data_IF_885900742510
#
_entry.id   IF_885900742510
#
_cell.length_a   1.000
_cell.length_b   1.000
_cell.length_c   1.000
_cell.angle_alpha   90.00
_cell.angle_beta   90.00
_cell.angle_gamma   90.00
#
_symmetry.space_group_name_H-M   'P 1'
#
loop_
_entity.id
_entity.type
_entity.pdbx_description
1 polymer ?
#
# COMPACT_ATOMS: atom_id res chain seq x y z
N UNK A 1 -16.39 2.91 18.23
CA UNK A 1 -15.54 3.66 17.12
C UNK A 1 -13.88 3.23 17.66
N UNK A 2 -13.10 3.21 18.53
CA UNK A 2 -11.64 2.51 18.59
C UNK A 2 -11.05 0.91 18.20
N UNK A 3 -12.51 0.10 18.38
CA UNK A 3 -11.97 -1.16 17.61
C UNK A 3 -12.19 -1.23 16.53
N UNK A 4 -12.52 -0.20 15.59
CA UNK A 4 -12.21 -0.56 14.30
C UNK A 4 -11.20 0.31 13.62
N UNK A 5 -10.65 1.68 14.56
CA UNK A 5 -9.06 1.89 14.14
C UNK A 5 -7.79 1.39 14.50
N UNK A 6 -7.97 0.67 15.48
CA UNK A 6 -7.50 -0.63 15.70
C UNK A 6 -6.85 -1.65 14.61
N UNK A 7 -8.09 -2.22 14.21
CA UNK A 7 -7.87 -3.17 13.11
C UNK A 7 -7.11 -2.31 11.82
N UNK A 8 -7.57 -0.96 11.45
CA UNK A 8 -7.09 -0.17 10.45
C UNK A 8 -5.56 -0.07 10.43
N UNK A 9 -5.24 0.45 11.94
CA UNK A 9 -3.95 0.01 11.91
C UNK A 9 -2.97 -1.30 12.16
N UNK A 10 -3.88 -2.17 12.52
CA UNK A 10 -3.23 -3.48 12.16
C UNK A 10 -3.44 -3.96 10.80
N UNK A 11 -4.06 -3.23 9.74
CA UNK A 11 -3.91 -3.75 8.73
C UNK A 11 -2.74 -2.79 7.65
N UNK A 12 -2.49 -1.84 8.34
CA UNK A 12 -1.66 -1.31 7.56
C UNK A 12 0.26 -1.60 8.85
N UNK A 13 -0.02 -1.83 9.40
CA UNK A 13 1.00 -2.64 10.45
C UNK A 13 1.63 -3.71 9.68
N UNK A 14 0.44 -4.65 9.50
CA UNK A 14 0.78 -5.72 8.57
C UNK A 14 1.21 -5.69 7.31
N UNK A 15 0.86 -4.69 6.90
CA UNK A 15 2.05 -4.44 5.12
C UNK A 15 2.95 -3.94 5.97
N UNK A 16 3.13 -3.23 6.77
CA UNK A 16 4.73 -2.72 7.36
C UNK A 16 5.58 -3.57 7.97
N UNK A 17 5.18 -4.69 8.09
CA UNK A 17 6.30 -5.93 8.78
C UNK A 17 7.17 -5.72 9.61
N UNK A 18 6.41 -5.64 10.95
CA UNK A 18 7.08 -5.11 12.35
C UNK A 18 7.67 -6.51 12.86
N UNK A 19 8.84 -6.67 12.06
CA UNK A 19 9.61 -7.97 12.92
C UNK A 19 10.25 -7.06 13.89
N UNK A 20 9.96 -8.08 15.40
CA UNK A 20 10.29 -7.47 16.25
C UNK A 20 12.00 -8.37 16.55
N UNK A 21 12.73 -7.02 17.08
CA UNK A 21 14.40 -7.22 16.94
C UNK A 21 15.16 -8.08 18.13
N UNK A 22 15.59 -8.69 17.39
CA UNK A 22 16.01 -9.99 17.98
C UNK A 22 17.74 -9.92 17.44
N UNK A 23 18.26 -9.72 19.11
CA UNK A 23 19.91 -9.51 18.56
C UNK A 23 20.80 -10.68 17.97
N UNK A 24 21.67 -10.50 17.05
CA UNK A 24 22.28 -11.42 16.25
C UNK A 24 23.64 -10.97 17.17
N UNK A 25 23.86 -12.21 17.78
CA UNK A 25 25.19 -11.98 17.95
C UNK A 25 26.24 -12.80 17.64
N UNK A 26 27.16 -11.70 17.15
CA UNK A 26 28.20 -12.08 16.41
C UNK A 26 29.59 -13.05 17.21
N UNK A 27 29.31 -14.61 16.36
CA UNK A 27 30.33 -14.98 16.68
C UNK A 27 31.36 -14.94 15.36
N UNK A 28 32.79 -14.28 15.80
CA UNK A 28 33.90 -13.99 15.01
C UNK A 28 34.66 -15.39 14.90
N UNK A 29 35.00 -15.54 13.63
CA UNK A 29 36.22 -16.74 13.31
C UNK A 29 36.47 -16.17 11.51
N UNK A 30 37.73 -15.41 12.11
CA UNK A 30 38.35 -15.15 11.07
C UNK A 30 39.42 -16.42 10.50
N UNK A 31 39.73 -16.71 9.28
CA UNK A 31 41.10 -16.44 8.78
C UNK A 31 41.61 -15.77 7.91
N UNK A 32 42.44 -14.67 7.34
CA UNK A 32 43.00 -14.14 6.55
C UNK A 32 43.58 -15.09 5.47
N UNK A 33 43.56 -14.28 4.01
CA UNK A 33 44.38 -14.01 3.01
C UNK A 33 44.68 -13.70 1.75
N UNK A 34 44.49 -12.82 0.91
CA UNK A 34 44.53 -12.33 -0.12
C UNK A 34 44.96 -10.58 -0.46
N UNK A 35 45.76 -10.67 -0.80
CA UNK A 35 45.82 -8.68 -1.28
C UNK A 35 46.17 -8.82 -2.65
N UNK A 36 44.91 -8.19 -3.19
CA UNK A 36 45.35 -7.24 -5.17
C UNK A 36 45.97 -5.93 -4.48
N UNK A 37 46.66 -5.81 -5.26
CA UNK A 37 47.15 -3.66 -5.61
C UNK A 37 45.61 -3.31 -5.96
N UNK A 38 45.87 -2.03 -5.06
CA UNK A 38 44.42 -0.98 -5.10
C UNK A 38 44.43 -0.21 -6.38
N UNK A 39 43.10 -0.72 -6.83
CA UNK A 39 42.88 0.54 -8.37
C UNK A 39 42.58 1.56 -8.10
N UNK A 40 43.40 2.16 -8.91
CA UNK A 40 42.59 3.60 -8.77
C UNK A 40 41.47 4.40 -8.16
N UNK A 41 40.41 3.60 -9.04
CA UNK A 41 39.01 3.60 -8.94
C UNK A 41 38.73 3.01 -6.98
N UNK A 42 39.64 2.25 -6.76
CA UNK A 42 39.09 1.75 -5.06
C UNK A 42 39.84 3.22 -4.29
N UNK A 43 40.65 3.57 -4.56
CA UNK A 43 41.05 5.02 -3.85
C UNK A 43 39.88 6.23 -3.97
N UNK A 44 39.47 6.12 -5.52
CA UNK A 44 38.15 7.33 -5.36
C UNK A 44 37.18 6.77 -4.74
N UNK A 45 36.72 5.82 -4.71
CA UNK A 45 35.62 4.74 -3.81
C UNK A 45 35.53 5.08 -2.16
N UNK A 46 36.70 4.85 -1.97
CA UNK A 46 37.33 5.11 -0.65
C UNK A 46 37.52 6.82 0.11
N UNK A 47 38.03 7.78 -0.95
CA UNK A 47 37.41 9.08 -1.36
C UNK A 47 36.34 9.48 -1.08
N UNK A 48 35.38 8.93 -2.07
CA UNK A 48 33.83 9.06 -1.60
C UNK A 48 33.20 9.02 -0.40
N UNK A 49 33.79 7.65 0.00
CA UNK A 49 33.19 6.84 0.78
C UNK A 49 33.34 7.63 2.40
N UNK A 50 34.51 8.48 2.57
CA UNK A 50 35.78 8.98 3.99
C UNK A 50 35.08 10.36 3.48
N UNK A 51 34.07 10.94 2.37
CA UNK A 51 33.78 12.47 2.37
C UNK A 51 32.14 12.13 2.59
N UNK A 52 31.50 11.06 2.24
CA UNK A 52 29.95 11.09 2.94
C UNK A 52 30.15 10.58 4.31
N UNK A 53 31.41 9.72 5.40
CA UNK A 53 31.59 9.86 6.71
C UNK A 53 31.53 10.54 7.07
N UNK A 54 32.55 12.05 6.75
CA UNK A 54 32.85 13.36 6.88
C UNK A 54 31.73 13.76 6.76
N UNK A 55 30.60 13.76 6.14
CA UNK A 55 29.76 14.72 5.84
C UNK A 55 28.52 14.50 7.25
N UNK A 56 28.56 12.88 7.42
CA UNK A 56 27.64 11.94 8.42
C UNK A 56 28.33 12.69 9.32
N UNK A 57 29.63 12.66 9.78
CA UNK A 57 30.11 13.41 11.27
C UNK A 57 30.10 14.53 11.35
N UNK A 58 29.64 15.29 10.32
CA UNK A 58 29.27 17.19 10.64
C UNK A 58 27.69 16.99 11.24
N UNK A 59 26.86 15.93 11.59
CA UNK A 59 25.45 16.04 12.17
C UNK A 59 25.59 16.01 13.55
N UNK A 60 26.88 15.70 14.29
CA UNK A 60 27.27 15.83 16.07
C UNK A 60 27.56 17.84 15.90
N UNK A 61 27.04 18.52 16.51
CA UNK A 61 27.57 19.82 16.78
C UNK A 61 28.56 19.70 17.85
N UNK A 62 30.12 20.28 17.91
CA UNK A 62 30.59 20.36 18.98
C UNK A 62 30.55 20.18 20.68
N UNK A 63 29.04 20.30 20.67
CA UNK A 63 28.51 19.99 22.33
C UNK A 63 27.89 18.93 22.23
N UNK A 64 28.32 17.93 21.00
CA UNK A 64 27.09 16.86 21.85
C UNK A 64 26.20 16.67 21.19
N UNK A 65 25.49 17.80 20.53
CA UNK A 65 24.10 17.53 20.51
C UNK A 65 23.93 16.90 18.96
N UNK A 66 22.88 15.81 18.85
CA UNK A 66 22.65 15.64 17.45
C UNK A 66 21.74 16.46 17.15
N UNK A 67 21.94 16.67 16.06
CA UNK A 67 21.10 17.10 15.04
C UNK A 67 19.95 16.20 14.59
N UNK A 68 18.49 15.80 15.12
CA UNK A 68 17.65 15.01 14.30
C UNK A 68 17.28 15.54 13.29
N UNK A 69 17.93 15.57 11.66
CA UNK A 69 16.99 16.24 10.57
C UNK A 69 16.16 14.75 10.44
N UNK A 70 14.79 15.85 10.49
CA UNK A 70 13.81 15.01 10.45
C UNK A 70 13.96 14.24 8.86
N UNK A 71 14.53 13.36 8.66
CA UNK A 71 14.20 12.67 7.01
C UNK A 71 12.37 12.88 6.81
N UNK A 72 12.76 13.60 5.92
CA UNK A 72 10.37 13.32 5.49
C UNK A 72 10.60 12.51 4.86
N UNK A 73 10.17 11.61 5.34
CA UNK A 73 9.87 10.09 5.02
C UNK A 73 9.53 10.32 3.20
N UNK A 74 9.84 9.87 2.43
CA UNK A 74 9.66 9.76 0.67
C UNK A 74 8.45 8.56 0.85
N UNK A 75 7.27 9.35 0.75
CA UNK A 75 6.08 8.47 1.00
C UNK A 75 5.95 9.15 -0.67
N UNK A 76 6.07 8.80 -1.54
CA UNK A 76 5.74 8.71 -2.26
C UNK A 76 5.04 8.04 -3.08
N UNK A 77 3.81 7.93 -3.38
CA UNK A 77 3.15 6.10 -3.46
C UNK A 77 1.92 6.91 -4.40
N UNK A 78 2.27 6.42 -5.55
CA UNK A 78 1.36 6.55 -6.86
C UNK A 78 0.81 5.21 -7.15
N UNK A 79 -0.66 4.91 -7.04
CA UNK A 79 -1.21 4.00 -7.79
C UNK A 79 -2.38 4.00 -8.58
N UNK A 80 -2.26 3.74 -10.00
CA UNK A 80 -3.79 3.75 -10.72
C UNK A 80 -3.98 2.66 -11.16
N UNK A 81 -5.36 3.04 -11.64
CA UNK A 81 -6.05 1.52 -12.32
C UNK A 81 -7.10 1.57 -13.01
N UNK A 82 -7.34 1.06 -14.08
CA UNK A 82 -8.52 0.77 -14.52
C UNK A 82 -9.05 -0.68 -15.02
N UNK A 83 -10.35 -1.43 -15.27
CA UNK A 83 -10.40 -2.38 -15.51
C UNK A 83 -11.49 -3.00 -14.88
N UNK A 84 -11.83 -4.34 -15.07
CA UNK A 84 -13.02 -4.93 -14.55
C UNK A 84 -12.67 -6.20 -13.96
N UNK A 85 -13.67 -6.85 -13.33
CA UNK A 85 -13.64 -8.23 -12.18
C UNK A 85 -15.08 -9.08 -12.41
N UNK A 86 -15.16 -10.15 -12.45
CA UNK A 86 -16.16 -10.94 -12.14
C UNK A 86 -16.70 -10.83 -10.57
N UNK A 87 -17.47 -10.19 -10.39
CA UNK A 87 -17.72 -9.99 -8.90
C UNK A 87 -19.04 -11.35 -8.60
N UNK A 88 -18.31 -12.56 -7.73
CA UNK A 88 -19.04 -13.55 -7.52
C UNK A 88 -20.13 -13.59 -6.21
N UNK A 89 -21.37 -14.23 -6.87
CA UNK A 89 -22.54 -14.35 -6.07
C UNK A 89 -22.51 -13.99 -4.64
N UNK A 90 -22.91 -13.60 -3.25
CA UNK A 90 -23.07 -13.65 -2.17
C UNK A 90 -21.91 -12.02 -2.01
N UNK A 91 -21.44 -11.66 -2.45
CA UNK A 91 -20.62 -10.30 -2.04
C UNK A 91 -21.36 -8.85 -1.99
N UNK A 92 -22.86 -9.26 -2.44
CA UNK A 92 -23.19 -7.84 -2.02
C UNK A 92 -24.42 -8.42 -0.47
N UNK A 93 -24.42 -7.63 0.48
CA UNK A 93 -25.38 -8.54 1.36
C UNK A 93 -26.64 -8.41 1.63
N UNK A 94 -27.48 -6.81 0.76
CA UNK A 94 -28.14 -6.98 0.51
C UNK A 94 -29.11 -8.20 -0.68
N UNK A 95 -27.96 -8.26 -1.42
CA UNK A 95 -28.58 -9.33 -2.92
C UNK A 95 -27.57 -10.18 -3.16
N UNK A 96 -27.67 -11.12 -2.17
CA UNK A 96 -27.08 -12.46 -2.39
C UNK A 96 -26.35 -12.97 -3.51
N UNK A 97 -28.12 -12.88 -4.34
CA UNK A 97 -27.52 -13.45 -5.85
C UNK A 97 -27.13 -12.99 -6.95
N UNK A 98 -26.63 -11.63 -6.73
CA UNK A 98 -25.96 -10.70 -7.42
C UNK A 98 -24.71 -10.95 -7.93
N UNK A 99 -24.18 -11.41 -9.24
CA UNK A 99 -22.93 -11.35 -9.52
C UNK A 99 -22.78 -11.32 -11.21
N UNK A 100 -21.68 -10.61 -11.14
CA UNK A 100 -21.62 -10.34 -12.67
C UNK A 100 -20.24 -9.26 -12.86
N UNK A 101 -20.18 -8.64 -14.13
CA UNK A 101 -19.13 -7.93 -14.03
C UNK A 101 -18.82 -6.68 -13.23
N UNK A 102 -17.96 -6.11 -12.67
CA UNK A 102 -17.87 -4.71 -11.75
C UNK A 102 -16.35 -4.66 -12.60
N UNK A 103 -17.28 -3.17 -12.99
CA UNK A 103 -15.47 -1.98 -13.57
C UNK A 103 -15.17 -1.15 -12.48
N UNK A 104 -13.99 -1.01 -12.41
CA UNK A 104 -13.76 0.01 -11.61
C UNK A 104 -12.43 1.17 -12.60
N UNK A 105 -12.34 2.01 -11.80
CA UNK A 105 -10.97 2.99 -12.07
C UNK A 105 -11.21 4.08 -11.27
N UNK A 106 -9.35 4.04 -10.72
CA UNK A 106 -8.99 5.09 -10.01
C UNK A 106 -7.94 5.36 -10.18
N UNK A 107 -7.25 6.74 -9.15
CA UNK A 107 -5.80 6.99 -9.07
C UNK A 107 -5.81 7.36 -7.73
N UNK A 108 -4.66 7.52 -7.19
CA UNK A 108 -4.20 8.10 -5.85
C UNK A 108 -2.91 8.07 -5.64
N UNK A 109 -2.56 9.19 -5.02
CA UNK A 109 -1.43 9.44 -5.47
C UNK A 109 -0.93 10.42 -3.85
N UNK A 110 -0.26 9.94 -3.13
CA UNK A 110 0.59 10.50 -2.11
C UNK A 110 1.44 11.62 -2.73
N UNK A 111 1.49 13.03 -2.33
CA UNK A 111 2.08 14.08 -3.05
C UNK A 111 3.61 14.31 -1.30
N UNK A 112 4.19 15.17 -2.40
CA UNK A 112 5.73 15.59 -1.06
C UNK A 112 5.09 16.45 0.18
N UNK A 113 5.19 15.32 1.19
CA UNK A 113 5.08 15.46 2.26
C UNK A 113 3.23 15.89 2.68
N UNK A 114 2.68 15.08 2.02
CA UNK A 114 1.09 14.78 1.67
C UNK A 114 1.05 13.55 2.96
N UNK A 115 0.42 13.44 3.89
CA UNK A 115 0.14 12.55 4.26
C UNK A 115 -1.80 12.00 4.12
N UNK A 116 -2.21 12.61 3.63
CA UNK A 116 -3.61 12.56 2.66
C UNK A 116 -2.98 12.41 0.97
N UNK A 117 -3.95 11.36 0.58
CA UNK A 117 -3.63 11.21 -0.81
C UNK A 117 -4.72 11.47 -1.63
N UNK A 118 -4.41 12.29 -3.04
CA UNK A 118 -5.22 13.10 -3.88
C UNK A 118 -5.90 12.07 -4.89
N UNK A 119 -6.74 12.16 -5.41
CA UNK A 119 -7.30 11.30 -6.73
C UNK A 119 -8.88 10.86 -6.75
N UNK A 120 -8.96 9.96 -7.33
CA UNK A 120 -10.38 9.61 -7.49
C UNK A 120 -10.86 8.15 -7.95
N UNK A 121 -12.01 7.69 -7.10
CA UNK A 121 -12.18 5.90 -7.48
C UNK A 121 -13.61 6.06 -7.44
N UNK A 122 -13.77 4.97 -8.93
CA UNK A 122 -15.43 5.28 -9.22
C UNK A 122 -15.22 3.46 -9.21
N UNK A 123 -16.63 3.12 -8.98
CA UNK A 123 -16.81 1.30 -8.93
C UNK A 123 -18.41 1.55 -9.73
N UNK A 124 -18.50 0.81 -11.08
CA UNK A 124 -19.47 0.74 -11.39
C UNK A 124 -19.78 -0.94 -11.34
N UNK A 125 -21.31 -1.53 -10.79
CA UNK A 125 -21.75 -2.94 -10.39
C UNK A 125 -22.45 -2.84 -11.63
N UNK A 126 -22.55 -3.28 -12.81
CA UNK A 126 -23.04 -3.13 -14.10
C UNK A 126 -24.23 -4.37 -13.77
N UNK A 127 -24.44 -5.94 -13.04
CA UNK A 127 -25.40 -6.36 -12.44
C UNK A 127 -26.81 -5.44 -11.92
N UNK A 128 -26.32 -4.43 -11.04
CA UNK A 128 -27.57 -3.71 -10.56
C UNK A 128 -27.74 -2.23 -11.07
N UNK A 129 -26.23 -1.78 -12.04
CA UNK A 129 -26.15 -0.53 -12.18
C UNK A 129 -26.05 0.31 -11.17
N UNK A 130 -25.63 0.44 -9.90
CA UNK A 130 -25.30 0.58 -8.59
C UNK A 130 -23.63 1.45 -9.17
N UNK A 131 -23.71 2.67 -8.95
CA UNK A 131 -22.23 3.86 -8.82
C UNK A 131 -21.17 4.08 -7.79
N UNK A 132 -20.36 3.29 -7.18
CA UNK A 132 -19.47 3.82 -6.18
C UNK A 132 -19.01 5.23 -6.63
N UNK A 133 -18.90 5.87 -5.74
CA UNK A 133 -17.58 7.02 -6.24
C UNK A 133 -17.42 7.91 -4.88
N UNK A 134 -15.75 7.84 -4.65
CA UNK A 134 -14.85 8.38 -3.64
C UNK A 134 -15.39 9.50 -3.40
N UNK A 135 -15.31 10.13 -2.22
CA UNK A 135 -15.73 11.65 -2.04
C UNK A 135 -14.33 11.99 -1.37
N UNK A 136 -13.26 11.49 -0.49
CA UNK A 136 -12.18 11.51 -0.24
C UNK A 136 -11.53 10.19 -0.03
N UNK A 137 -10.10 10.64 0.44
CA UNK A 137 -9.15 9.56 0.80
C UNK A 137 -8.83 9.53 1.98
N UNK A 138 -8.56 8.78 2.95
CA UNK A 138 -7.49 8.86 4.40
C UNK A 138 -6.35 8.62 4.25
N UNK A 139 -5.75 7.57 3.50
CA UNK A 139 -4.55 7.20 3.87
C UNK A 139 -4.49 6.23 2.67
N UNK A 140 -2.92 6.03 2.05
CA UNK A 140 -2.26 4.67 0.63
C UNK A 140 -1.75 4.33 1.33
N UNK A 141 -0.73 3.72 1.52
CA UNK A 141 0.21 2.56 1.49
C UNK A 141 0.76 1.57 0.61
N UNK A 142 1.65 1.62 0.33
CA UNK A 142 2.30 0.62 -0.87
C UNK A 142 3.78 0.73 -0.90
N UNK A 143 3.67 -1.10 -0.62
CA UNK A 143 5.01 -2.28 -0.85
C UNK A 143 4.96 -2.95 -1.04
N UNK A 144 6.04 -3.30 -2.23
CA UNK A 144 6.28 -4.87 -2.30
C UNK A 144 5.85 -5.49 -3.53
N UNK A 145 5.18 -4.26 -4.64
CA UNK A 145 3.95 -4.69 -5.33
C UNK A 145 2.59 -4.98 -4.62
N UNK A 146 2.45 -4.30 -3.47
CA UNK A 146 0.78 -4.70 -2.58
C UNK A 146 0.49 -3.32 -2.76
N UNK A 147 -0.61 -2.29 -2.37
CA UNK A 147 -1.44 -1.39 -2.04
C UNK A 147 -2.69 -1.64 -1.31
N UNK A 148 -2.63 -0.59 -0.38
CA UNK A 148 -3.60 -0.13 0.44
C UNK A 148 -4.39 0.82 0.40
N UNK A 149 -5.44 1.31 -0.24
CA UNK A 149 -5.99 2.67 0.07
C UNK A 149 -7.56 2.67 0.69
N UNK A 150 -7.72 3.71 1.85
CA UNK A 150 -8.92 3.68 2.64
C UNK A 150 -9.32 5.15 2.35
N UNK A 151 -10.21 4.94 2.54
CA UNK A 151 -11.33 6.12 2.00
C UNK A 151 -12.70 6.51 2.62
N UNK A 152 -13.79 7.46 1.73
CA UNK A 152 -14.82 8.02 2.25
C UNK A 152 -15.92 7.64 0.84
N UNK A 153 -17.06 7.17 0.86
CA UNK A 153 -17.45 7.43 -0.47
C UNK A 153 -19.07 7.74 -0.27
N UNK A 154 -19.75 7.48 -1.59
CA UNK A 154 -21.08 7.76 -1.71
C UNK A 154 -21.44 6.35 -2.67
N UNK A 155 -22.62 5.98 -2.43
CA UNK A 155 -23.14 4.67 -3.49
C UNK A 155 -24.25 5.67 -4.20
N UNK A 156 -24.51 5.92 -5.37
CA UNK A 156 -25.80 6.22 -6.12
C UNK A 156 -25.09 7.99 -6.22
N UNK A 157 -24.45 8.37 -5.63
CA UNK A 157 -23.99 10.25 -4.85
C UNK A 157 -25.26 10.48 -3.55
N UNK A 158 -25.58 9.47 -2.65
CA UNK A 158 -26.40 9.36 -1.62
C UNK A 158 -25.40 8.45 -0.63
N UNK A 159 -25.83 9.06 0.83
CA UNK A 159 -24.86 8.18 1.88
C UNK A 159 -24.24 8.35 2.26
N UNK A 160 -23.23 7.86 3.44
CA UNK A 160 -21.99 8.19 3.83
C UNK A 160 -21.31 6.57 4.38
N UNK A 161 -20.43 6.68 3.18
CA UNK A 161 -19.50 5.29 3.06
C UNK A 161 -18.28 5.28 3.24
N UNK A 162 -17.86 4.43 3.94
CA UNK A 162 -16.09 4.04 3.98
C UNK A 162 -16.47 2.99 2.88
N UNK A 163 -14.45 2.78 2.67
CA UNK A 163 -14.36 1.91 1.70
C UNK A 163 -12.71 1.64 1.98
N UNK A 164 -12.45 0.20 1.74
CA UNK A 164 -11.18 -0.35 1.55
C UNK A 164 -11.01 -1.07 0.24
N UNK A 165 -9.74 -0.46 -0.44
CA UNK A 165 -9.40 -0.70 -1.60
C UNK A 165 -7.75 -1.89 -1.47
N UNK A 166 -7.78 -2.87 -1.82
CA UNK A 166 -6.71 -3.93 -1.49
C UNK A 166 -5.92 -4.13 -2.94
N UNK A 167 -4.58 -4.03 -3.56
CA UNK A 167 -4.40 -4.29 -4.81
C UNK A 167 -3.33 -4.67 -4.98
N UNK A 168 -3.08 -5.90 -5.76
CA UNK A 168 -1.47 -6.48 -6.24
C UNK A 168 -0.91 -6.06 -7.62
N UNK A 169 -0.10 -5.51 -7.74
CA UNK A 169 0.41 -5.40 -8.86
C UNK A 169 1.26 -6.51 -9.70
N UNK A 170 0.66 -7.58 -10.45
CA UNK A 170 1.13 -8.73 -10.73
C UNK A 170 2.57 -8.91 -10.98
N UNK A 171 2.52 -7.85 -11.90
CA UNK A 171 4.30 -7.23 -12.55
C UNK A 171 5.08 -7.13 -11.71
N UNK A 172 4.89 -6.37 -10.41
CA UNK A 172 6.21 -6.67 -9.38
C UNK A 172 5.80 -8.00 -8.53
N UNK A 173 5.05 -8.79 -8.92
CA UNK A 173 5.29 -10.13 -8.25
C UNK A 173 5.91 -10.86 -8.93
N UNK A 174 5.91 -11.07 -9.84
CA UNK A 174 6.95 -11.93 -10.97
C UNK A 174 6.38 -12.16 -12.26
N UNK A 175 6.73 -13.18 -13.20
CA UNK A 175 6.50 -13.48 -14.69
C UNK A 175 5.10 -13.84 -14.48
N UNK A 176 4.12 -13.35 -15.31
CA UNK A 176 2.58 -13.71 -15.47
C UNK A 176 1.99 -14.09 -14.45
N UNK A 177 2.02 -13.36 -13.37
CA UNK A 177 1.56 -13.06 -12.06
C UNK A 177 -0.09 -12.32 -12.50
N UNK A 178 -0.80 -12.59 -12.56
CA UNK A 178 -2.26 -11.79 -12.29
C UNK A 178 -2.48 -10.43 -11.53
N UNK A 179 -2.99 -9.52 -11.89
CA UNK A 179 -3.41 -8.23 -10.88
C UNK A 179 -4.56 -8.85 -10.55
N UNK A 180 -4.36 -8.00 -8.82
CA UNK A 180 -5.55 -8.95 -8.01
C UNK A 180 -6.05 -7.39 -7.41
N UNK A 181 -7.51 -7.86 -7.45
CA UNK A 181 -7.68 -6.34 -6.28
C UNK A 181 -9.04 -6.87 -5.22
N UNK A 182 -9.32 -5.99 -4.27
CA UNK A 182 -10.69 -6.18 -2.97
C UNK A 182 -10.86 -4.63 -3.10
N UNK A 183 -12.14 -4.64 -3.13
CA UNK A 183 -12.63 -3.51 -2.67
C UNK A 183 -14.48 -4.03 -1.54
N UNK A 184 -14.02 -3.56 -0.82
CA UNK A 184 -15.07 -3.58 0.62
C UNK A 184 -15.68 -2.23 0.40
N UNK A 185 -17.10 -2.45 1.19
CA UNK A 185 -17.44 -0.54 1.25
C UNK A 185 -18.84 -1.03 1.85
N UNK A 186 -19.08 -0.26 3.62
CA UNK A 186 -19.52 -0.17 4.35
C UNK A 186 -20.40 1.01 4.49
N UNK A 187 -21.73 0.52 5.41
CA UNK A 187 -22.19 2.24 5.58
C UNK A 187 -21.83 2.57 6.97
N UNK A 188 -21.13 4.17 6.99
CA UNK A 188 -20.60 4.42 8.18
C UNK A 188 -21.68 4.74 9.41
N UNK A 189 -23.15 4.69 8.76
CA UNK A 189 -24.24 5.33 10.12
C UNK A 189 -24.67 4.00 11.33
N UNK A 190 -24.82 2.66 10.15
CA UNK A 190 -25.25 1.39 10.46
C UNK A 190 -24.32 0.58 10.18
N UNK A 191 -22.96 0.71 10.10
CA UNK A 191 -21.51 -0.32 10.41
C UNK A 191 -21.92 -1.04 9.40
N UNK A 192 -22.96 -1.32 8.45
CA UNK A 192 -23.21 -2.38 8.00
C UNK A 192 -22.31 -2.56 6.74
N UNK A 193 -21.49 -3.82 6.60
CA UNK A 193 -21.29 -4.15 5.17
C UNK A 193 -22.36 -4.14 3.98
N UNK A 194 -22.03 -3.75 3.01
CA UNK A 194 -22.67 -3.17 1.64
C UNK A 194 -22.07 -4.71 0.44
N UNK A 195 -20.82 -4.51 0.42
CA UNK A 195 -20.08 -5.13 -0.59
C UNK A 195 -18.85 -5.11 0.17
N UNK A 196 -18.25 -6.72 -0.28
CA UNK A 196 -17.11 -7.27 -0.23
C UNK A 196 -16.70 -8.23 -1.23
N UNK A 197 -15.99 -7.86 -2.56
CA UNK A 197 -15.40 -8.49 -3.29
C UNK A 197 -14.86 -9.97 -3.15
N UNK A 198 -14.18 -10.28 -1.22
CA UNK A 198 -14.25 -11.09 -1.08
C UNK A 198 -14.57 -11.65 0.49
N UNK A 199 -16.47 -11.38 -0.03
CA UNK A 199 -16.97 -11.63 1.05
C UNK A 199 -16.75 -12.81 2.17
N UNK A 200 -17.09 -12.64 3.93
CA UNK A 200 -16.44 -13.89 4.61
C UNK A 200 -14.60 -13.97 5.34
N UNK A 201 -14.22 -13.57 4.03
CA UNK A 201 -12.40 -13.09 4.37
C UNK A 201 -12.16 -12.17 5.34
N UNK A 202 -11.31 -12.26 6.59
CA UNK A 202 -10.96 -11.55 7.19
C UNK A 202 -10.44 -10.79 6.70
N UNK A 203 -10.18 -9.29 7.51
CA UNK A 203 -10.43 -7.91 6.73
C UNK A 203 -8.82 -7.96 5.85
N UNK A 204 -7.98 -7.92 6.46
CA UNK A 204 -6.27 -7.79 6.39
C UNK A 204 -5.99 -9.01 5.38
N UNK A 205 -7.23 -9.59 4.87
CA UNK A 205 -6.39 -11.00 4.18
C UNK A 205 -6.31 -10.35 2.70
N UNK A 206 -5.08 -11.10 1.81
CA UNK A 206 -4.56 -10.43 0.42
C UNK A 206 -5.92 -10.92 -0.93
N UNK A 207 -6.00 -9.84 -1.35
CA UNK A 207 -6.87 -10.45 -2.52
C UNK A 207 -5.99 -11.71 -3.19
N UNK A 208 -7.30 -12.15 -3.86
CA UNK A 208 -7.33 -13.26 -4.65
C UNK A 208 -8.27 -12.79 -5.55
N UNK A 209 -9.19 -12.26 -6.02
CA UNK A 209 -10.02 -11.84 -7.17
C UNK A 209 -9.11 -11.17 -8.36
N UNK A 210 -8.75 -12.11 -9.31
CA UNK A 210 -8.29 -11.52 -10.20
C UNK A 210 -8.53 -10.72 -11.25
N UNK A 211 -8.20 -9.81 -11.71
CA UNK A 211 -8.53 -9.45 -13.31
C UNK A 211 -9.22 -9.74 -14.12
N UNK A 212 -10.44 -9.40 -14.86
CA UNK A 212 -10.43 -10.43 -15.88
C UNK A 212 -10.32 -9.30 -17.40
N UNK A 213 -10.38 -8.10 -16.95
CA UNK A 213 -9.15 -7.26 -17.99
C UNK A 213 -9.00 -5.62 -17.07
N UNK A 214 -8.14 -4.89 -18.02
CA UNK A 214 -7.32 -3.65 -17.57
C UNK A 214 -6.35 -3.94 -16.90
N UNK A 215 -5.77 -3.27 -15.96
CA UNK A 215 -4.78 -3.06 -14.99
C UNK A 215 -4.58 -2.58 -14.09
N UNK A 216 -3.78 -2.90 -12.97
CA UNK A 216 -3.75 -1.99 -11.51
C UNK A 216 -1.68 -1.61 -12.04
N UNK A 217 -1.77 -0.72 -11.72
CA UNK A 217 0.29 -0.01 -11.98
C UNK A 217 0.11 0.69 -10.28
N UNK A 218 1.26 0.19 -9.28
CA UNK A 218 1.92 0.83 -8.55
C UNK A 218 3.34 1.56 -8.94
N UNK A 219 3.26 2.69 -8.89
CA UNK A 219 4.18 3.39 -9.06
C UNK A 219 4.89 3.61 -7.64
N UNK A 220 6.41 3.13 -7.60
CA UNK A 220 7.04 3.71 -6.66
C UNK A 220 8.51 3.98 -7.43
#
# INVERSE_FOLDING_TARGET
MAKRLLVYMACALALMGLLGILPVAATDSSPAVFSPERDASDEMAEREANEADRTQRAAIAPDGSFSVRRFAQDNQHHVTGDGWFMSPAGTWSVAPRLSGRTTFQFDAANGWGTATPAGQLMILFEPSGHVFRSTGYDWLVAIGGKAQLMGSGTLDGAGTYRFRLTLVDGRRQGLQKPDLFRIRIWNVETGALVYDSQMGDAECKDPTTALAGGSVVIHM
#
